data_IF_676580031886
#
_entry.id   IF_676580031886
#
_cell.length_a   1.000
_cell.length_b   1.000
_cell.length_c   1.000
_cell.angle_alpha   90.00
_cell.angle_beta   90.00
_cell.angle_gamma   90.00
#
_symmetry.space_group_name_H-M   'P 1'
#
loop_
_entity.id
_entity.type
_entity.pdbx_description
1 polymer ?
#
# COMPACT_ATOMS: atom_id res chain seq x y z
N UNK A 1 -8.50 7.81 -13.49
CA UNK A 1 -8.78 7.13 -12.80
C UNK A 1 -7.42 6.57 -12.04
N UNK A 2 -7.58 5.91 -10.94
CA UNK A 2 -6.38 5.41 -10.31
C UNK A 2 -6.33 4.09 -10.27
N UNK A 3 -5.12 3.14 -10.12
CA UNK A 3 -5.53 2.13 -9.57
C UNK A 3 -4.77 2.00 -8.10
N UNK A 4 -5.57 0.98 -7.34
CA UNK A 4 -4.90 1.44 -5.29
C UNK A 4 -4.89 -0.07 -4.87
N UNK A 5 -3.41 -0.10 -4.25
CA UNK A 5 -3.02 -1.22 -3.19
C UNK A 5 -3.18 -0.75 -1.82
N UNK A 6 -3.75 -1.36 -0.83
CA UNK A 6 -3.45 -1.41 0.78
C UNK A 6 -2.49 -2.72 0.85
N UNK A 7 -1.84 -2.23 1.46
CA UNK A 7 -0.15 -3.30 2.04
C UNK A 7 -0.10 -3.12 3.31
N UNK A 8 0.45 -4.10 4.24
CA UNK A 8 -0.06 -3.46 5.62
C UNK A 8 1.03 -5.09 6.17
N UNK A 9 1.95 -4.51 7.40
CA UNK A 9 2.45 -5.25 8.63
C UNK A 9 1.54 -5.93 9.18
N UNK A 10 1.00 -7.43 8.93
CA UNK A 10 0.32 -8.69 9.93
C UNK A 10 -0.15 -9.40 9.49
N UNK A 11 -0.70 -10.04 10.01
CA UNK A 11 -1.26 -11.52 10.15
C UNK A 11 -1.88 -11.41 8.56
N UNK A 12 -1.36 -13.01 7.67
CA UNK A 12 -2.82 -12.78 6.62
C UNK A 12 -3.91 -13.51 6.95
N UNK A 13 -4.56 -12.40 6.77
CA UNK A 13 -6.39 -12.81 6.59
C UNK A 13 -6.15 -13.94 5.77
N UNK A 14 -7.56 -14.79 6.53
CA UNK A 14 -8.07 -16.20 5.62
C UNK A 14 -9.33 -15.92 5.06
N UNK A 15 -9.37 -16.29 3.92
CA UNK A 15 -10.39 -16.16 3.00
C UNK A 15 -10.80 -14.94 2.54
N UNK A 16 -12.13 -14.39 3.15
CA UNK A 16 -12.92 -13.39 2.77
C UNK A 16 -12.45 -12.48 3.56
N UNK A 17 -12.06 -12.98 4.94
CA UNK A 17 -11.35 -11.63 6.03
C UNK A 17 -10.79 -10.19 5.45
N UNK A 18 -10.27 -10.76 4.38
CA UNK A 18 -8.90 -9.47 3.87
C UNK A 18 -9.95 -7.96 3.69
N UNK A 19 -10.80 -7.96 3.06
CA UNK A 19 -11.58 -6.81 3.21
C UNK A 19 -11.78 -5.93 4.95
N UNK A 20 -12.56 -6.98 5.06
CA UNK A 20 -12.74 -6.34 7.07
C UNK A 20 -11.14 -6.07 7.80
N UNK A 21 -10.19 -6.55 7.20
CA UNK A 21 -9.09 -6.04 7.98
C UNK A 21 -8.89 -4.98 7.43
N UNK A 22 -8.69 -4.89 6.04
CA UNK A 22 -8.38 -3.49 5.03
C UNK A 22 -9.56 -2.42 5.70
N UNK A 23 -10.65 -2.67 6.07
CA UNK A 23 -11.56 -1.47 5.85
C UNK A 23 -11.33 -1.00 7.52
N UNK A 24 -10.95 -2.01 8.67
CA UNK A 24 -10.98 -1.94 10.37
C UNK A 24 -9.14 -0.97 10.45
N UNK A 25 -8.37 -1.39 9.20
CA UNK A 25 -7.31 -0.20 9.35
C UNK A 25 -7.65 0.91 8.70
N UNK A 26 -7.79 0.94 7.83
CA UNK A 26 -8.43 2.23 6.97
C UNK A 26 -9.06 3.21 7.91
N UNK A 27 -9.97 2.74 8.61
CA UNK A 27 -10.49 3.87 9.12
C UNK A 27 -9.81 4.30 10.70
N UNK A 28 -8.79 3.45 11.07
CA UNK A 28 -8.27 3.72 12.38
C UNK A 28 -6.94 4.39 11.81
N UNK A 29 -6.43 4.40 10.87
CA UNK A 29 -4.85 5.00 10.62
C UNK A 29 -4.73 5.58 9.47
N UNK A 30 -5.53 5.72 8.37
CA UNK A 30 -5.70 6.52 7.31
C UNK A 30 -6.71 7.54 7.39
N UNK A 31 -8.23 7.57 7.90
CA UNK A 31 -9.05 8.42 8.15
C UNK A 31 -9.22 9.13 9.20
N UNK A 32 -8.78 8.76 10.11
CA UNK A 32 -8.40 9.21 11.52
C UNK A 32 -7.42 10.22 11.66
N UNK A 33 -7.80 11.37 11.59
CA UNK A 33 -6.88 12.53 12.05
C UNK A 33 -6.15 12.52 13.85
N UNK A 34 -6.87 12.01 14.03
CA UNK A 34 -6.66 11.73 15.98
C UNK A 34 -5.58 10.34 16.26
N UNK A 35 -5.00 9.74 15.79
CA UNK A 35 -4.27 8.54 15.30
C UNK A 35 -2.63 9.37 15.50
N UNK A 36 -2.00 9.41 15.78
CA UNK A 36 -0.25 9.65 16.56
C UNK A 36 -0.21 8.42 15.90
N UNK A 37 0.01 7.37 15.12
CA UNK A 37 0.70 5.80 14.80
C UNK A 37 2.11 5.85 14.38
N UNK A 38 2.91 5.03 15.09
CA UNK A 38 4.50 5.15 14.76
C UNK A 38 4.30 4.19 13.72
N UNK A 39 4.76 4.73 12.10
CA UNK A 39 4.92 3.63 11.00
C UNK A 39 5.79 2.55 11.60
N UNK A 40 5.31 1.17 10.98
CA UNK A 40 6.16 0.10 11.05
C UNK A 40 7.00 0.25 10.24
N UNK A 41 8.20 0.09 10.71
CA UNK A 41 9.77 0.11 10.16
C UNK A 41 9.82 -1.04 8.97
N UNK A 42 8.92 -2.08 8.86
CA UNK A 42 8.73 -2.80 7.67
C UNK A 42 7.98 -2.19 6.95
N UNK A 43 6.95 -1.18 7.08
CA UNK A 43 6.13 -0.35 5.69
C UNK A 43 7.44 0.51 5.31
N UNK A 44 8.15 1.32 6.51
CA UNK A 44 8.78 2.60 6.13
C UNK A 44 9.87 1.65 4.84
N UNK A 45 10.51 0.33 5.21
CA UNK A 45 12.00 0.12 4.05
C UNK A 45 11.05 -0.67 2.96
N UNK A 46 9.49 -1.14 2.95
CA UNK A 46 8.96 -1.20 2.03
C UNK A 46 8.45 0.31 0.75
N UNK A 47 8.08 1.16 1.49
CA UNK A 47 7.93 2.12 0.71
C UNK A 47 9.13 2.95 0.51
N UNK A 48 9.81 2.84 1.09
CA UNK A 48 11.53 2.91 0.35
C UNK A 48 12.33 2.73 -0.84
N UNK A 49 11.77 1.20 -1.00
CA UNK A 49 12.27 0.18 -1.56
C UNK A 49 11.37 0.75 -3.23
N UNK A 50 9.78 0.95 -2.88
CA UNK A 50 9.28 0.98 -4.12
C UNK A 50 9.53 2.53 -5.01
N UNK A 51 9.69 3.81 -3.90
CA UNK A 51 10.15 4.90 -4.29
C UNK A 51 11.48 5.15 -5.25
N UNK A 52 12.50 4.02 -4.10
CA UNK A 52 13.78 4.09 -5.06
C UNK A 52 13.95 3.32 -6.60
N UNK A 53 12.72 2.30 -7.15
CA UNK A 53 12.65 1.77 -7.92
C UNK A 53 11.98 2.19 -8.58
N UNK A 54 11.06 3.61 -8.11
CA UNK A 54 9.89 4.51 -9.09
C UNK A 54 9.74 5.95 -7.92
N UNK A 55 10.37 6.74 -8.71
CA UNK A 55 10.89 7.90 -7.91
C UNK A 55 9.55 8.39 -7.99
N UNK A 56 8.85 9.14 -6.56
CA UNK A 56 7.82 10.06 -6.69
C UNK A 56 7.80 11.41 -6.90
N UNK A 57 9.36 11.95 -7.19
CA UNK A 57 9.11 13.52 -7.32
C UNK A 57 9.76 13.78 -8.72
N UNK A 58 9.79 12.70 -10.02
CA UNK A 58 9.71 13.05 -11.31
C UNK A 58 8.85 13.20 -11.97
N UNK A 59 8.85 13.68 -12.96
CA UNK A 59 7.80 14.21 -14.08
C UNK A 59 7.68 12.33 -14.51
N UNK A 60 5.86 12.26 -14.63
CA UNK A 60 5.89 10.49 -15.23
C UNK A 60 6.31 9.29 -14.10
N UNK A 61 6.49 10.04 -12.64
CA UNK A 61 6.21 8.86 -11.82
C UNK A 61 4.49 8.32 -11.83
N UNK A 62 4.67 6.85 -11.40
CA UNK A 62 3.49 6.21 -11.68
C UNK A 62 2.48 6.41 -10.52
N UNK A 63 3.22 7.32 -9.12
CA UNK A 63 1.90 7.53 -8.34
C UNK A 63 1.15 8.50 -8.77
N UNK A 64 0.10 8.63 -8.42
CA UNK A 64 -1.26 9.61 -8.20
C UNK A 64 -1.29 10.50 -6.93
N UNK A 65 -0.76 10.12 -5.69
CA UNK A 65 -0.36 10.43 -4.38
C UNK A 65 0.97 10.49 -3.99
N UNK A 66 1.95 11.98 -4.56
CA UNK A 66 3.44 11.68 -3.86
C UNK A 66 3.33 12.59 -3.11
N UNK A 67 4.26 13.04 -1.97
CA UNK A 67 4.46 11.61 -1.77
C UNK A 67 4.32 10.38 -1.23
N UNK A 68 4.83 9.18 -1.61
CA UNK A 68 4.23 7.96 -1.15
C UNK A 68 4.46 7.58 0.50
N UNK A 69 5.26 8.47 0.90
CA UNK A 69 5.30 7.90 2.32
C UNK A 69 4.31 8.69 3.19
N UNK A 70 4.00 9.82 2.29
CA UNK A 70 2.82 10.39 3.20
C UNK A 70 1.14 9.19 3.13
N UNK A 71 1.26 8.17 2.26
CA UNK A 71 -0.09 7.42 2.23
C UNK A 71 0.39 6.43 3.41
N UNK A 72 1.64 6.69 3.92
CA UNK A 72 1.79 5.45 5.27
C UNK A 72 1.15 5.79 6.63
N UNK A 73 0.96 5.27 7.34
CA UNK A 73 0.51 5.37 8.69
C UNK A 73 0.07 3.97 9.93
N UNK A 74 0.96 4.09 10.71
CA UNK A 74 1.30 2.51 11.32
C UNK A 74 1.34 1.76 10.22
N UNK A 75 0.49 0.79 10.45
CA UNK A 75 1.02 -0.33 10.17
C UNK A 75 0.85 -0.63 8.25
N UNK A 76 0.24 0.28 8.28
CA UNK A 76 -0.65 0.08 6.56
C UNK A 76 0.26 1.52 6.03
N UNK A 77 0.27 1.26 4.52
CA UNK A 77 0.27 2.04 3.56
C UNK A 77 -0.99 1.83 2.05
N UNK A 78 -1.42 3.29 1.93
CA UNK A 78 -2.34 3.15 0.72
C UNK A 78 -1.85 3.53 -0.91
N UNK A 79 -1.36 2.72 -1.30
CA UNK A 79 -0.78 3.13 -2.82
C UNK A 79 -1.78 3.31 -3.81
N UNK A 80 -1.71 4.88 -4.02
CA UNK A 80 -3.08 5.14 -5.04
C UNK A 80 -1.71 5.53 -6.47
N UNK A 81 -1.89 4.62 -7.93
CA UNK A 81 -1.26 4.91 -9.27
C UNK A 81 -1.80 5.09 -10.09
N UNK A 82 -1.46 5.74 -10.83
CA UNK A 82 -1.68 5.93 -12.17
C UNK A 82 -2.24 5.21 -12.80
N UNK A 83 -3.40 4.72 -14.00
CA UNK A 83 -3.81 3.52 -14.54
C UNK A 83 -3.23 3.57 -15.83
N UNK A 84 -1.99 4.07 -16.31
CA UNK A 84 -1.63 4.06 -17.43
C UNK A 84 -0.25 2.88 -17.07
N UNK A 85 0.12 3.41 -15.38
CA UNK A 85 1.69 2.62 -14.91
C UNK A 85 0.85 0.89 -13.95
N UNK A 86 -0.43 0.98 -13.77
CA UNK A 86 -0.96 0.47 -12.88
C UNK A 86 -0.57 -1.31 -13.23
N UNK A 87 -0.29 -1.86 -13.98
CA UNK A 87 -0.23 -3.20 -14.28
C UNK A 87 1.25 -3.46 -13.58
N UNK A 88 2.48 -2.70 -14.30
CA UNK A 88 3.87 -3.11 -14.19
C UNK A 88 4.00 -2.78 -12.51
N UNK A 89 3.40 -1.38 -11.97
CA UNK A 89 3.69 -0.85 -10.73
C UNK A 89 2.99 -1.94 -9.85
N UNK A 90 1.99 -2.11 -10.11
CA UNK A 90 1.07 -2.85 -8.87
C UNK A 90 1.54 -4.52 -8.96
N UNK A 91 2.24 -5.26 -9.90
CA UNK A 91 2.60 -6.62 -9.89
C UNK A 91 3.81 -6.49 -9.38
N UNK A 92 4.80 -5.28 -9.22
CA UNK A 92 6.16 -5.36 -8.91
C UNK A 92 5.70 -4.41 -7.11
N UNK A 93 4.74 -3.99 -7.04
CA UNK A 93 4.54 -3.96 -5.65
C UNK A 93 3.93 -5.02 -4.78
N UNK A 94 3.37 -5.31 -5.58
CA UNK A 94 2.84 -6.98 -4.44
C UNK A 94 4.01 -7.96 -4.79
N UNK A 95 4.76 -7.90 -5.49
CA UNK A 95 5.63 -9.08 -5.09
C UNK A 95 6.98 -8.72 -4.22
N UNK A 96 7.03 -7.34 -4.20
CA UNK A 96 8.23 -6.72 -3.09
C UNK A 96 7.41 -6.77 -1.21
N UNK A 97 6.09 -6.59 -1.96
CA UNK A 97 5.23 -6.59 -0.38
C UNK A 97 5.39 -8.07 0.09
N UNK A 98 5.68 -9.12 -0.73
CA UNK A 98 5.81 -10.70 -0.08
C UNK A 98 7.20 -10.65 0.37
N UNK A 99 7.68 -10.25 -0.28
CA UNK A 99 9.20 -10.07 -0.21
C UNK A 99 9.59 -9.85 1.19
N UNK A 100 8.94 -8.90 1.74
CA UNK A 100 8.96 -8.27 3.18
C UNK A 100 7.65 -8.62 3.92
N UNK A 101 7.23 -9.65 3.56
CA UNK A 101 5.98 -10.51 4.78
C UNK A 101 5.13 -9.74 5.01
N UNK A 102 4.75 -8.74 3.98
CA UNK A 102 3.46 -7.71 4.28
C UNK A 102 2.40 -7.99 3.23
N UNK A 103 1.19 -8.27 3.69
CA UNK A 103 0.21 -8.33 2.79
C UNK A 103 -0.26 -7.22 1.91
N UNK A 104 -0.86 -8.09 0.95
CA UNK A 104 -1.04 -6.88 -0.13
C UNK A 104 -2.54 -7.35 -0.97
N UNK A 105 -2.81 -6.18 -0.63
CA UNK A 105 -4.52 -6.63 -0.56
C UNK A 105 -5.30 -5.60 -2.15
N UNK A 106 -5.78 -5.90 -3.12
CA UNK A 106 -6.48 -5.00 -4.49
C UNK A 106 -8.19 -4.80 -3.83
N UNK A 107 -8.15 -3.98 -3.27
CA UNK A 107 -9.71 -3.35 -2.81
C UNK A 107 -10.69 -3.09 -4.00
N UNK A 108 -9.74 -2.77 -5.02
CA UNK A 108 -10.94 -2.73 -7.09
C UNK A 108 -11.29 -4.34 -6.79
N UNK A 109 -10.04 -5.08 -6.97
CA UNK A 109 -10.47 -6.51 -7.28
C UNK A 109 -11.33 -7.51 -6.08
N UNK A 110 -11.25 -6.88 -4.49
CA UNK A 110 -11.82 -7.23 -3.21
C UNK A 110 -11.09 -8.78 -3.19
N UNK A 111 -9.50 -8.15 -3.69
CA UNK A 111 -8.72 -10.28 -3.69
C UNK A 111 -7.33 -9.40 -2.72
N UNK A 112 -6.87 -11.05 -2.75
CA UNK A 112 -5.33 -11.06 -1.86
C UNK A 112 -4.41 -10.66 -3.11
N UNK A 113 -2.94 -10.69 -3.43
CA UNK A 113 -2.01 -10.15 -4.27
C UNK A 113 -0.84 -10.89 -3.79
N UNK A 114 -1.52 -12.47 -3.83
CA UNK A 114 -0.30 -13.34 -3.55
C UNK A 114 1.06 -13.96 -4.25
#
# INVERSE_FOLDING_TARGET
MSYDLAVWDGELPRGDEAGAVFDALYERYLDSEDVIAELSPRIETYVEALVERYPDDVAGSPWASPPVMGEASGPIVYLLMSYSRAEEVSEYAAALAREHGLVCYDPQGETLRV
#
